data_IF_789030342491
#
_entry.id   IF_789030342491
#
_cell.length_a   1.000
_cell.length_b   1.000
_cell.length_c   1.000
_cell.angle_alpha   90.00
_cell.angle_beta   90.00
_cell.angle_gamma   90.00
#
_symmetry.space_group_name_H-M   'P 1'
#
loop_
_entity.id
_entity.type
_entity.pdbx_description
1 polymer ?
#
# COMPACT_ATOMS: atom_id res chain seq x y z
N UNK A 1 -14.38 -7.47 -7.49
CA UNK A 1 -13.19 -6.71 -8.14
C UNK A 1 -13.17 -7.69 -9.73
N UNK A 2 -12.26 -6.99 -10.67
CA UNK A 2 -12.19 -7.63 -12.09
C UNK A 2 -10.89 -8.49 -11.95
N UNK A 3 -10.68 -9.47 -12.39
CA UNK A 3 -9.36 -10.08 -12.21
C UNK A 3 -8.30 -9.24 -12.78
N UNK A 4 -8.52 -8.34 -13.75
CA UNK A 4 -7.68 -7.18 -14.24
C UNK A 4 -6.72 -6.43 -13.29
N UNK A 5 -7.47 -6.18 -12.06
CA UNK A 5 -6.65 -5.40 -11.13
C UNK A 5 -6.26 -5.97 -10.46
N UNK A 6 -6.37 -7.00 -10.17
CA UNK A 6 -5.21 -8.43 -9.31
C UNK A 6 -3.95 -8.46 -9.72
N UNK A 7 -4.13 -8.98 -10.73
CA UNK A 7 -3.32 -9.24 -12.10
C UNK A 7 -1.99 -7.88 -12.61
N UNK A 8 -2.45 -6.62 -12.77
CA UNK A 8 -1.98 -5.37 -12.73
C UNK A 8 -1.58 -5.00 -11.48
N UNK A 9 -1.61 -5.46 -10.38
CA UNK A 9 -1.09 -5.45 -9.16
C UNK A 9 0.00 -6.15 -8.56
N UNK A 10 -0.62 -7.56 -9.12
CA UNK A 10 0.58 -8.51 -8.64
C UNK A 10 2.07 -8.33 -9.83
N UNK A 11 1.78 -7.59 -10.81
CA UNK A 11 2.90 -7.13 -12.02
C UNK A 11 4.03 -6.37 -11.69
N UNK A 12 3.74 -5.67 -10.54
CA UNK A 12 5.11 -5.04 -9.87
C UNK A 12 5.32 -5.20 -8.53
N UNK A 13 6.77 -5.28 -8.60
CA UNK A 13 7.23 -6.04 -7.32
C UNK A 13 7.45 -5.50 -5.94
N UNK A 14 7.35 -3.99 -6.03
CA UNK A 14 7.15 -3.13 -4.63
C UNK A 14 5.38 -3.31 -4.80
N UNK A 15 4.34 -3.47 -5.38
CA UNK A 15 2.64 -3.40 -4.63
C UNK A 15 3.00 -4.99 -4.55
N UNK A 16 3.25 -5.73 -4.48
CA UNK A 16 3.17 -6.93 -4.01
C UNK A 16 4.40 -7.13 -2.37
N UNK A 17 5.47 -6.38 -2.42
CA UNK A 17 5.81 -6.25 -1.15
C UNK A 17 5.09 -5.06 0.11
N UNK A 18 4.36 -3.76 -0.57
CA UNK A 18 3.41 -3.66 -0.20
C UNK A 18 1.77 -4.43 0.51
N UNK A 19 1.29 -5.16 -0.01
CA UNK A 19 0.17 -6.54 0.16
C UNK A 19 0.81 -7.27 1.16
N UNK A 20 2.06 -7.77 0.77
CA UNK A 20 2.63 -8.77 1.82
C UNK A 20 2.71 -8.07 3.18
N UNK A 21 3.34 -6.90 3.34
CA UNK A 21 3.67 -5.74 4.75
C UNK A 21 2.12 -5.93 5.26
N UNK A 22 1.38 -5.52 4.61
CA UNK A 22 -0.11 -4.89 5.07
C UNK A 22 -0.91 -6.44 5.53
N UNK A 23 -0.57 -7.57 5.01
CA UNK A 23 -1.43 -8.84 5.07
C UNK A 23 -0.79 -9.10 6.42
N UNK A 24 0.26 -8.29 7.29
CA UNK A 24 0.50 -8.82 8.63
C UNK A 24 -0.09 -7.66 9.27
N UNK A 25 -1.08 -7.01 8.94
CA UNK A 25 -1.83 -6.14 10.08
C UNK A 25 -1.71 -4.12 9.30
N UNK A 26 -2.32 -3.42 9.73
CA UNK A 26 -2.38 -2.12 9.32
C UNK A 26 -1.39 -1.15 9.66
N UNK A 27 -0.91 -1.01 8.79
CA UNK A 27 0.21 0.17 8.88
C UNK A 27 -0.07 1.59 8.68
N UNK A 28 0.71 2.65 9.29
CA UNK A 28 1.15 3.85 9.16
C UNK A 28 2.07 4.18 7.90
N UNK A 29 1.57 5.16 6.83
CA UNK A 29 2.22 5.57 5.74
C UNK A 29 3.48 5.66 5.87
N UNK A 30 4.03 6.44 7.05
CA UNK A 30 5.23 6.37 7.52
C UNK A 30 6.07 5.26 7.97
N UNK A 31 5.43 3.82 8.20
CA UNK A 31 6.18 2.90 8.51
C UNK A 31 6.18 1.82 7.51
N UNK A 32 5.48 2.18 6.52
CA UNK A 32 5.45 1.58 5.20
C UNK A 32 6.70 2.11 4.53
N UNK A 33 6.90 3.31 4.67
CA UNK A 33 7.92 3.95 3.98
C UNK A 33 9.34 3.42 4.51
N UNK A 34 9.54 3.31 6.15
CA UNK A 34 10.70 2.90 6.54
C UNK A 34 10.93 1.15 6.79
N UNK A 35 9.72 0.57 6.28
CA UNK A 35 10.18 -0.63 6.42
C UNK A 35 10.16 -1.15 5.20
N UNK A 36 9.74 -0.62 3.80
CA UNK A 36 9.97 -1.04 2.88
C UNK A 36 11.45 -0.04 1.95
N UNK A 37 11.67 0.63 2.83
CA UNK A 37 13.17 1.81 2.44
C UNK A 37 13.12 1.96 1.22
N UNK A 38 11.51 2.86 1.06
CA UNK A 38 11.15 3.94 0.64
C UNK A 38 11.45 5.73 0.75
N UNK A 39 12.57 6.31 0.06
CA UNK A 39 12.68 7.58 0.27
C UNK A 39 11.48 8.35 0.20
N UNK A 40 10.63 8.30 -1.14
CA UNK A 40 10.00 9.28 -1.93
C UNK A 40 8.40 9.10 -1.13
N UNK A 41 8.32 10.06 -0.95
CA UNK A 41 6.12 9.89 -0.44
C UNK A 41 5.76 9.54 -1.56
N UNK A 42 5.99 10.35 -2.72
CA UNK A 42 4.91 10.60 -4.03
C UNK A 42 5.51 9.47 -5.04
N UNK A 43 6.36 8.61 -4.64
CA UNK A 43 6.32 7.06 -4.89
C UNK A 43 5.18 5.82 -4.22
N UNK A 44 5.07 6.18 -3.02
CA UNK A 44 5.15 5.25 -2.10
C UNK A 44 3.00 5.91 -2.25
N UNK A 45 2.49 6.81 -2.58
CA UNK A 45 1.31 7.46 -2.87
C UNK A 45 1.12 7.00 -3.77
N UNK A 46 1.70 7.26 -5.14
CA UNK A 46 1.73 6.09 -6.30
C UNK A 46 0.93 4.66 -6.25
N UNK A 47 1.80 4.16 -5.83
CA UNK A 47 1.77 2.52 -5.59
C UNK A 47 0.04 2.34 -4.52
N UNK A 48 0.40 2.87 -3.72
CA UNK A 48 -0.92 2.93 -2.84
C UNK A 48 -2.25 3.07 -3.54
N UNK A 49 -2.39 4.00 -4.28
CA UNK A 49 -3.75 4.45 -5.23
C UNK A 49 -3.96 3.53 -6.16
N UNK A 50 -2.55 2.77 -6.73
CA UNK A 50 -2.92 1.44 -7.90
C UNK A 50 -3.45 0.38 -7.44
N UNK A 51 -3.62 0.07 -5.38
CA UNK A 51 -3.96 -0.53 -5.06
C UNK A 51 -5.05 -0.60 -4.37
N UNK A 52 -5.61 0.72 -4.42
CA UNK A 52 -6.68 1.49 -3.63
C UNK A 52 -8.32 0.38 -3.86
N UNK A 53 -8.26 -0.61 -4.46
CA UNK A 53 -9.25 -1.56 -4.85
C UNK A 53 -8.67 -2.98 -3.68
N UNK A 54 -7.61 -2.84 -3.57
CA UNK A 54 -6.72 -4.51 -2.92
C UNK A 54 -6.73 -3.69 -1.66
N UNK A 55 -7.01 -2.62 -1.00
CA UNK A 55 -6.25 -2.06 -0.04
C UNK A 55 -7.45 -1.19 0.63
N UNK A 56 -7.63 -0.65 2.19
CA UNK A 56 -8.56 0.04 2.65
C UNK A 56 -7.84 1.00 3.53
N UNK A 57 -8.03 2.35 3.00
CA UNK A 57 -7.52 3.55 4.04
C UNK A 57 -8.52 3.64 5.42
N UNK A 58 -8.03 3.40 6.41
CA UNK A 58 -8.59 3.93 7.90
C UNK A 58 -8.75 5.39 8.01
N UNK A 59 -9.50 6.09 7.59
CA UNK A 59 -9.40 7.59 7.69
C UNK A 59 -9.75 8.44 9.07
N UNK A 60 -9.96 7.25 10.46
CA UNK A 60 -9.55 7.95 11.17
C UNK A 60 -8.01 8.54 11.71
N UNK A 61 -8.23 10.01 11.43
CA UNK A 61 -7.45 11.24 12.28
C UNK A 61 -7.19 10.98 13.46
N UNK A 62 -6.12 10.22 14.11
CA UNK A 62 -6.01 9.84 15.35
C UNK A 62 -6.99 11.55 15.95
N UNK A 63 -8.26 10.52 17.01
CA UNK A 63 -8.00 11.39 17.99
C UNK A 63 -7.43 11.21 18.90
N UNK A 64 -5.96 12.46 19.14
CA UNK A 64 -5.43 12.78 20.41
C UNK A 64 -5.76 14.24 20.85
#
# INVERSE_FOLDING_TARGET
>A
MSSNNVFEAVSHSLQVEIIKLLAKGPKRFADIKRELKIDSSGLLDFHLKKLDDLISINNEASML
#
